data_IF_863860626109
#
_entry.id   IF_863860626109
#
_cell.length_a   1.000
_cell.length_b   1.000
_cell.length_c   1.000
_cell.angle_alpha   90.00
_cell.angle_beta   90.00
_cell.angle_gamma   90.00
#
_symmetry.space_group_name_H-M   'P 1'
#
loop_
_entity.id
_entity.type
_entity.pdbx_description
1 polymer ?
#
# COMPACT_ATOMS: atom_id res chain seq x y z
N UNK A 1 -25.68 -34.44 -18.25
CA UNK A 1 -24.66 -34.36 -18.66
C UNK A 1 -23.36 -34.07 -17.30
N UNK A 2 -22.95 -35.40 -16.84
CA UNK A 2 -21.91 -34.91 -15.42
C UNK A 2 -20.45 -34.64 -16.27
N UNK A 3 -20.43 -33.84 -15.75
CA UNK A 3 -18.88 -32.91 -16.17
C UNK A 3 -18.02 -33.84 -14.25
N UNK A 4 -16.97 -34.63 -14.85
CA UNK A 4 -16.18 -35.16 -13.80
C UNK A 4 -15.28 -33.79 -13.94
N UNK A 5 -15.30 -33.32 -12.61
CA UNK A 5 -13.90 -32.43 -12.20
C UNK A 5 -13.08 -33.46 -11.40
N UNK A 6 -11.92 -33.23 -12.27
CA UNK A 6 -10.75 -34.02 -12.29
C UNK A 6 -9.93 -33.14 -11.03
N UNK A 7 -9.51 -34.17 -9.89
CA UNK A 7 -8.89 -33.95 -8.83
C UNK A 7 -7.02 -34.49 -9.69
N UNK A 8 -6.43 -32.63 -9.68
CA UNK A 8 -5.10 -33.18 -9.82
C UNK A 8 -4.73 -33.08 -8.65
N UNK A 9 -3.51 -34.00 -8.49
CA UNK A 9 -3.18 -34.49 -7.85
C UNK A 9 -1.84 -34.50 -6.97
N UNK A 10 -1.52 -33.97 -5.68
CA UNK A 10 -0.49 -33.58 -5.12
C UNK A 10 0.94 -33.70 -5.65
N UNK A 11 1.62 -33.14 -5.92
CA UNK A 11 3.04 -33.15 -6.63
C UNK A 11 4.10 -33.45 -5.71
N UNK A 12 4.72 -34.62 -5.14
CA UNK A 12 5.30 -35.10 -4.71
C UNK A 12 6.83 -35.15 -4.60
N UNK A 13 7.89 -34.16 -4.53
CA UNK A 13 8.67 -34.36 -5.03
C UNK A 13 9.76 -35.54 -4.64
N UNK A 14 9.72 -36.74 -5.65
CA UNK A 14 10.06 -38.12 -5.45
C UNK A 14 11.60 -37.60 -5.42
N UNK A 15 12.23 -38.40 -3.91
CA UNK A 15 13.79 -38.27 -3.51
C UNK A 15 14.15 -38.88 -4.45
N UNK A 16 15.68 -38.84 -4.94
CA UNK A 16 16.58 -39.81 -6.24
C UNK A 16 16.50 -40.92 -5.18
N UNK A 17 16.55 -42.46 -5.17
CA UNK A 17 16.91 -42.95 -4.62
C UNK A 17 18.30 -43.39 -5.40
N UNK A 18 19.31 -43.05 -4.04
CA UNK A 18 20.20 -43.40 -4.09
C UNK A 18 20.80 -45.02 -3.64
N UNK A 19 21.00 -45.36 -5.16
CA UNK A 19 21.31 -46.24 -5.50
C UNK A 19 23.11 -46.61 -4.74
N UNK A 20 22.73 -47.33 -4.23
CA UNK A 20 24.23 -47.82 -3.03
C UNK A 20 24.87 -48.42 -3.86
N UNK A 21 25.40 -48.30 -5.28
CA UNK A 21 26.29 -49.04 -6.29
C UNK A 21 27.81 -48.80 -5.77
N UNK A 22 27.95 -49.77 -4.54
CA UNK A 22 29.51 -50.21 -4.41
C UNK A 22 30.38 -49.10 -5.93
N UNK A 23 30.86 -47.85 -5.87
CA UNK A 23 32.22 -47.45 -5.85
C UNK A 23 33.17 -48.02 -5.34
N UNK A 24 33.94 -49.05 -5.01
CA UNK A 24 35.16 -49.49 -4.38
C UNK A 24 35.77 -48.29 -5.28
N UNK A 25 36.78 -47.55 -4.97
CA UNK A 25 37.76 -46.95 -5.33
C UNK A 25 39.19 -47.79 -4.54
N UNK A 26 39.56 -48.33 -5.33
CA UNK A 26 40.98 -48.94 -4.48
C UNK A 26 42.25 -47.66 -5.27
N UNK A 27 42.77 -47.37 -4.37
CA UNK A 27 44.40 -46.59 -4.32
C UNK A 27 43.72 -44.96 -3.39
N UNK A 28 44.87 -45.32 -2.24
CA UNK A 28 45.12 -44.15 -1.58
C UNK A 28 46.55 -44.74 -0.98
N UNK A 29 47.74 -44.51 -1.40
CA UNK A 29 48.60 -45.14 -0.86
C UNK A 29 49.12 -44.46 0.49
N UNK A 30 48.65 -45.65 1.07
CA UNK A 30 49.62 -44.96 2.90
C UNK A 30 50.53 -44.80 3.04
N UNK A 31 50.69 -43.27 2.84
CA UNK A 31 52.42 -42.81 3.31
C UNK A 31 52.63 -43.15 4.43
N UNK A 32 53.88 -44.07 4.76
CA UNK A 32 54.37 -44.59 5.86
C UNK A 32 55.38 -43.46 6.57
N UNK A 33 54.57 -43.01 7.61
CA UNK A 33 54.62 -41.59 8.43
C UNK A 33 56.12 -42.00 9.11
N UNK A 34 57.02 -43.06 9.56
CA UNK A 34 58.14 -43.98 9.72
C UNK A 34 58.95 -43.57 8.88
N UNK A 35 58.87 -43.09 7.90
CA UNK A 35 59.82 -42.63 6.72
C UNK A 35 60.21 -41.68 6.02
N UNK A 36 59.23 -40.43 6.72
CA UNK A 36 59.32 -39.67 6.36
C UNK A 36 60.33 -38.36 7.55
N UNK A 37 60.99 -36.96 6.52
CA UNK A 37 61.87 -36.22 7.80
C UNK A 37 60.58 -35.74 8.55
N UNK A 38 60.99 -34.79 9.68
CA UNK A 38 60.04 -34.08 10.42
C UNK A 38 59.98 -32.85 9.14
N UNK A 39 60.63 -32.22 8.38
CA UNK A 39 59.79 -31.23 7.26
C UNK A 39 58.50 -31.94 6.54
N UNK A 40 58.51 -33.03 6.41
CA UNK A 40 57.64 -33.78 5.04
C UNK A 40 56.50 -33.45 6.01
N UNK A 41 56.46 -34.78 7.48
CA UNK A 41 55.24 -34.55 8.02
C UNK A 41 54.58 -33.10 8.39
N UNK A 42 55.19 -32.39 8.72
CA UNK A 42 55.01 -30.44 9.14
C UNK A 42 54.52 -30.16 7.48
N UNK A 43 54.60 -30.11 6.66
CA UNK A 43 54.05 -30.19 5.33
C UNK A 43 52.74 -30.72 4.83
N UNK A 44 53.07 -32.21 5.03
CA UNK A 44 51.88 -32.66 4.80
C UNK A 44 50.40 -31.94 6.34
N UNK A 45 50.99 -31.87 7.16
CA UNK A 45 49.95 -31.61 8.63
C UNK A 45 49.38 -30.01 7.50
N UNK A 46 50.36 -29.03 7.00
CA UNK A 46 50.00 -27.81 7.07
C UNK A 46 48.97 -27.96 5.51
N UNK A 47 49.39 -28.99 4.64
CA UNK A 47 48.38 -29.18 3.64
C UNK A 47 47.23 -29.86 3.87
N UNK A 48 46.99 -30.19 4.62
CA UNK A 48 45.60 -31.00 5.02
C UNK A 48 44.90 -29.97 6.18
N UNK A 49 46.05 -28.81 7.03
CA UNK A 49 44.74 -27.62 7.39
C UNK A 49 44.76 -27.05 6.35
N UNK A 50 44.75 -26.96 5.39
CA UNK A 50 44.66 -25.93 4.00
C UNK A 50 43.53 -26.27 3.86
N UNK A 51 43.46 -27.75 3.25
CA UNK A 51 42.19 -27.99 3.21
C UNK A 51 40.96 -28.46 3.63
N UNK A 52 41.52 -28.35 4.51
CA UNK A 52 39.97 -28.56 6.04
C UNK A 52 39.91 -27.16 6.25
N UNK A 53 40.24 -26.13 6.24
CA UNK A 53 40.34 -24.79 5.90
C UNK A 53 39.39 -24.36 4.69
N UNK A 54 39.67 -24.39 3.75
CA UNK A 54 38.87 -24.45 2.13
C UNK A 54 37.61 -25.40 2.01
N UNK A 55 37.24 -26.79 2.96
CA UNK A 55 36.45 -26.96 3.08
C UNK A 55 35.48 -26.59 3.56
N UNK A 56 35.92 -25.63 4.81
CA UNK A 56 35.05 -25.07 6.00
C UNK A 56 34.50 -23.75 5.27
N UNK A 57 35.29 -23.17 4.79
CA UNK A 57 35.34 -21.90 3.71
C UNK A 57 34.13 -22.59 2.86
N UNK A 58 34.61 -22.78 2.32
CA UNK A 58 33.33 -23.15 0.88
C UNK A 58 32.06 -23.32 1.88
N UNK A 59 31.93 -24.14 2.95
CA UNK A 59 30.72 -24.85 3.15
C UNK A 59 30.09 -23.53 3.88
N UNK A 60 31.00 -22.65 4.59
CA UNK A 60 30.23 -21.78 5.38
C UNK A 60 29.61 -20.33 4.08
N UNK A 61 30.78 -20.11 3.21
CA UNK A 61 30.13 -19.57 1.69
C UNK A 61 28.66 -20.10 1.53
N UNK A 62 28.84 -21.24 1.80
CA UNK A 62 27.16 -21.58 0.83
C UNK A 62 25.82 -21.61 1.94
N UNK A 63 26.26 -21.05 3.02
CA UNK A 63 25.12 -21.56 4.20
C UNK A 63 25.18 -19.74 4.30
N UNK A 64 26.21 -18.82 3.98
CA UNK A 64 25.98 -17.50 4.06
C UNK A 64 24.90 -16.95 2.92
N UNK A 65 25.13 -17.59 1.51
CA UNK A 65 24.74 -17.25 0.37
C UNK A 65 23.37 -17.77 0.53
N UNK A 66 23.18 -19.01 0.89
CA UNK A 66 21.55 -19.12 1.10
C UNK A 66 20.98 -18.68 1.77
N UNK A 67 21.39 -18.09 3.16
CA UNK A 67 20.68 -16.93 3.77
C UNK A 67 20.47 -15.63 3.36
N UNK A 68 20.99 -15.53 2.93
CA UNK A 68 20.73 -13.81 1.65
C UNK A 68 19.90 -14.04 0.60
N UNK A 69 19.78 -15.15 -0.28
CA UNK A 69 18.57 -15.35 -0.72
C UNK A 69 17.60 -15.42 -0.27
N UNK A 70 17.71 -16.21 0.92
CA UNK A 70 16.50 -16.36 1.75
C UNK A 70 15.85 -14.80 2.60
N UNK A 71 16.63 -14.07 2.90
CA UNK A 71 16.60 -12.74 3.41
C UNK A 71 15.65 -11.75 1.94
N UNK A 72 16.60 -12.03 0.99
CA UNK A 72 16.27 -10.84 -0.20
C UNK A 72 14.91 -11.60 -0.77
N UNK A 73 14.24 -12.93 -0.59
CA UNK A 73 13.30 -13.06 -0.84
C UNK A 73 11.88 -13.05 0.05
N UNK A 74 12.49 -12.69 1.27
CA UNK A 74 11.58 -12.13 2.66
C UNK A 74 11.15 -10.74 2.22
N UNK A 75 12.34 -10.12 1.88
CA UNK A 75 12.00 -8.59 2.20
C UNK A 75 11.29 -7.96 0.67
N UNK A 76 11.53 -8.70 0.07
CA UNK A 76 10.72 -8.31 -1.26
C UNK A 76 9.48 -8.76 -1.16
N UNK A 77 8.85 -10.17 -0.91
CA UNK A 77 7.68 -10.30 -0.42
C UNK A 77 7.14 -9.84 0.63
N UNK A 78 7.59 -9.06 1.91
CA UNK A 78 7.14 -8.64 2.96
C UNK A 78 5.65 -7.03 2.22
N UNK A 79 6.67 -6.59 1.46
CA UNK A 79 5.25 -4.97 0.80
C UNK A 79 4.03 -5.67 0.24
N UNK A 80 4.16 -6.81 -0.87
CA UNK A 80 2.69 -7.31 -1.41
C UNK A 80 1.95 -7.57 -0.53
N UNK A 81 2.78 -8.65 0.60
CA UNK A 81 1.95 -9.04 1.47
C UNK A 81 1.32 -8.55 2.31
N UNK A 82 2.01 -7.29 3.24
CA UNK A 82 1.28 -6.60 3.76
C UNK A 82 0.41 -5.59 2.93
N UNK A 83 0.58 -5.55 1.77
CA UNK A 83 -0.67 -4.56 1.37
C UNK A 83 -1.82 -5.66 0.88
N UNK A 84 -1.64 -6.96 1.10
CA UNK A 84 -2.72 -7.81 0.53
C UNK A 84 -3.69 -7.77 1.89
N UNK A 85 -2.57 -7.80 3.07
CA UNK A 85 -3.73 -8.02 4.70
C UNK A 85 -3.99 -6.87 4.80
N UNK A 86 -3.46 -5.69 4.82
CA UNK A 86 -4.38 -4.64 4.91
C UNK A 86 -5.62 -4.04 3.55
N UNK A 87 -5.48 -4.51 2.67
CA UNK A 87 -6.88 -5.00 1.47
C UNK A 87 -7.68 -5.59 2.34
N UNK A 88 -7.58 -6.50 2.87
CA UNK A 88 -8.83 -7.37 3.61
C UNK A 88 -8.59 -6.91 4.99
N UNK A 89 -8.20 -6.55 5.66
CA UNK A 89 -8.81 -6.49 7.16
C UNK A 89 -8.72 -4.62 7.02
N UNK A 90 -8.34 -3.97 6.71
CA UNK A 90 -9.16 -2.37 6.98
C UNK A 90 -7.97 -1.72 7.42
N UNK A 91 -6.99 -2.33 7.64
CA UNK A 91 -5.96 -1.81 9.51
C UNK A 91 -5.55 -0.36 8.66
N UNK A 92 -5.51 0.56 9.45
CA UNK A 92 -5.46 1.57 9.43
C UNK A 92 -6.04 3.10 8.62
N UNK A 93 -7.56 2.38 8.24
CA UNK A 93 -8.92 3.39 8.00
C UNK A 93 -8.47 3.34 6.14
N UNK A 94 -7.73 2.15 5.17
CA UNK A 94 -7.68 2.23 4.16
C UNK A 94 -8.99 1.18 3.52
N UNK A 95 -9.66 1.85 2.67
CA UNK A 95 -11.20 1.05 2.45
C UNK A 95 -10.30 -0.21 1.59
N UNK A 96 -11.67 -1.13 1.80
CA UNK A 96 -11.07 -2.83 1.50
C UNK A 96 -11.79 -2.47 -0.11
N UNK A 97 -10.81 -2.40 -0.95
CA UNK A 97 -10.90 -2.44 -2.67
C UNK A 97 -11.42 -4.04 -3.04
N UNK A 98 -12.08 -5.28 -2.49
CA UNK A 98 -12.54 -5.99 -3.11
C UNK A 98 -13.65 -5.92 -4.30
N UNK A 99 -13.23 -5.84 -5.19
CA UNK A 99 -14.61 -6.03 -6.32
C UNK A 99 -15.56 -6.32 -6.26
N UNK A 100 -15.54 -7.67 -5.81
CA UNK A 100 -16.40 -8.41 -5.32
C UNK A 100 -17.65 -8.18 -4.42
N UNK A 101 -17.72 -7.39 -3.69
CA UNK A 101 -18.55 -6.31 -2.87
C UNK A 101 -19.78 -5.15 -3.98
N UNK A 102 -19.31 -5.01 -4.98
CA UNK A 102 -21.04 -5.02 -6.16
C UNK A 102 -21.03 -5.90 -6.75
N UNK A 103 -21.95 -6.57 -6.05
CA UNK A 103 -22.91 -7.40 -6.51
C UNK A 103 -24.35 -7.15 -6.32
N UNK A 104 -25.15 -7.14 -7.27
CA UNK A 104 -27.02 -6.69 -7.56
C UNK A 104 -27.25 -6.90 -6.10
N UNK A 105 -27.12 -8.15 -5.83
CA UNK A 105 -27.56 -8.64 -4.53
C UNK A 105 -27.75 -7.49 -3.31
N UNK A 106 -26.61 -7.13 -3.16
CA UNK A 106 -25.98 -6.04 -1.76
C UNK A 106 -26.61 -4.36 -2.18
N UNK A 107 -27.30 -4.00 -3.10
CA UNK A 107 -28.20 -2.53 -3.27
C UNK A 107 -29.41 -2.76 -3.29
N UNK A 108 -30.00 -3.77 -2.34
CA UNK A 108 -30.97 -4.45 -1.91
C UNK A 108 -31.29 -3.66 -0.44
N UNK A 109 -31.71 -2.64 -0.11
CA UNK A 109 -31.99 -2.10 1.33
C UNK A 109 -32.68 -3.30 2.54
N UNK A 110 -31.31 -3.43 3.54
CA UNK A 110 -31.86 -4.60 4.35
C UNK A 110 -33.34 -3.63 5.49
N UNK A 111 -34.11 -4.39 5.41
CA UNK A 111 -35.47 -3.71 6.21
C UNK A 111 -34.76 -3.77 7.42
N UNK A 112 -33.96 -2.96 8.01
CA UNK A 112 -33.86 -2.80 9.47
C UNK A 112 -34.37 -1.30 9.52
N UNK A 113 -34.95 -1.36 11.24
CA UNK A 113 -35.81 -0.29 11.57
C UNK A 113 -34.47 1.09 11.51
N UNK A 114 -32.83 0.72 11.26
CA UNK A 114 -32.04 1.48 12.22
C UNK A 114 -31.46 2.56 10.69
N UNK A 115 -31.70 3.27 10.95
CA UNK A 115 -31.09 4.68 10.02
C UNK A 115 -29.93 5.07 10.24
N UNK A 116 -28.68 4.92 9.90
CA UNK A 116 -27.54 5.84 9.85
C UNK A 116 -27.59 6.99 9.57
N UNK A 117 -27.49 7.63 10.83
CA UNK A 117 -26.77 9.61 9.84
C UNK A 117 -25.34 9.56 9.45
N UNK A 118 -25.12 10.11 7.86
CA UNK A 118 -24.20 10.17 7.81
C UNK A 118 -24.19 12.04 7.33
N UNK A 119 -22.99 12.53 7.91
CA UNK A 119 -22.48 13.88 8.36
C UNK A 119 -21.53 14.13 7.20
N UNK A 120 -21.31 14.81 6.56
CA UNK A 120 -20.94 15.94 5.72
C UNK A 120 -20.11 16.86 5.84
N UNK A 121 -18.37 16.52 6.17
CA UNK A 121 -17.81 17.84 6.29
C UNK A 121 -16.58 18.25 5.29
N UNK A 122 -16.06 18.77 5.07
CA UNK A 122 -15.32 19.70 4.21
C UNK A 122 -14.29 20.53 4.73
N UNK A 123 -13.02 19.92 4.12
CA UNK A 123 -12.05 21.34 4.57
C UNK A 123 -10.84 21.42 3.18
N UNK A 124 -10.45 22.41 3.32
CA UNK A 124 -9.80 22.90 2.01
C UNK A 124 -8.17 23.51 2.76
N UNK A 125 -7.10 23.29 2.08
CA UNK A 125 -5.94 23.65 2.64
C UNK A 125 -5.54 25.32 1.94
N UNK A 126 -5.06 25.99 2.97
CA UNK A 126 -4.32 27.28 2.97
C UNK A 126 -3.95 27.66 2.10
N UNK A 127 -3.07 26.80 1.17
CA UNK A 127 -2.27 27.23 -0.13
C UNK A 127 -3.16 27.00 -0.98
N UNK A 128 -4.44 26.40 -1.41
CA UNK A 128 -5.56 26.52 -2.35
C UNK A 128 -7.07 27.31 -1.85
N UNK A 129 -6.79 28.52 -2.49
CA UNK A 129 -7.64 29.55 -2.41
C UNK A 129 -9.24 29.35 -3.27
N UNK A 130 -9.83 27.91 -2.47
CA UNK A 130 -11.42 27.49 -3.06
C UNK A 130 -11.67 27.87 -1.63
N UNK A 131 -13.31 28.06 -2.12
CA UNK A 131 -13.83 27.65 -1.31
C UNK A 131 -14.86 26.29 -1.41
N UNK A 132 -15.01 25.23 -0.34
CA UNK A 132 -15.39 23.73 -0.82
C UNK A 132 -16.43 23.52 0.39
N UNK A 133 -17.64 23.73 0.06
CA UNK A 133 -18.54 23.27 1.45
C UNK A 133 -20.07 22.19 1.09
N UNK A 134 -20.38 21.26 1.81
CA UNK A 134 -21.36 20.13 1.55
C UNK A 134 -22.33 21.22 1.68
N UNK A 135 -23.85 20.80 0.54
CA UNK A 135 -24.99 21.34 -0.11
C UNK A 135 -25.68 20.95 1.31
N UNK A 136 -25.88 20.06 1.70
CA UNK A 136 -26.42 19.19 2.80
C UNK A 136 -25.00 18.91 3.95
N UNK A 137 -26.12 18.76 4.91
CA UNK A 137 -24.93 18.69 6.35
C UNK A 137 -24.85 17.34 6.59
N UNK A 138 -26.07 16.52 6.46
CA UNK A 138 -26.46 14.88 6.94
C UNK A 138 -27.44 14.73 6.31
N UNK A 139 -27.67 13.16 6.00
CA UNK A 139 -28.57 12.28 5.38
C UNK A 139 -28.51 11.38 6.36
N UNK A 140 -30.08 10.64 6.39
CA UNK A 140 -30.18 9.67 6.91
C UNK A 140 -30.80 8.60 5.87
N UNK A 141 -29.80 7.31 6.23
CA UNK A 141 -30.01 6.43 5.51
C UNK A 141 -29.93 5.18 5.67
N UNK A 142 -30.65 3.73 5.27
CA UNK A 142 -30.64 2.32 5.52
C UNK A 142 -29.81 2.01 4.99
N UNK A 143 -28.75 0.79 5.57
CA UNK A 143 -28.29 0.00 5.18
C UNK A 143 -28.85 -1.04 3.68
N UNK A 144 -27.24 -0.85 2.51
CA UNK A 144 -28.12 -0.78 1.29
C UNK A 144 -28.65 0.31 0.21
N UNK A 145 -29.16 0.87 1.44
CA UNK A 145 -29.90 2.23 0.46
C UNK A 145 -29.06 2.89 -0.45
N UNK A 146 -29.06 3.35 -1.74
CA UNK A 146 -27.99 4.32 -2.15
C UNK A 146 -28.60 5.94 -1.96
N UNK A 147 -27.44 6.54 -1.98
CA UNK A 147 -28.06 8.37 -1.78
C UNK A 147 -26.75 9.09 -1.98
N UNK A 148 -27.07 10.36 -2.47
CA UNK A 148 -26.50 11.36 -3.35
C UNK A 148 -26.32 12.63 -2.61
N UNK A 149 -25.19 12.92 -2.55
CA UNK A 149 -24.99 14.19 -1.68
C UNK A 149 -24.22 15.18 -2.79
N UNK A 150 -24.26 16.04 -2.40
CA UNK A 150 -23.93 17.11 -3.10
C UNK A 150 -22.99 18.19 -2.47
N UNK A 151 -21.72 18.78 -3.35
CA UNK A 151 -20.42 19.70 -2.61
C UNK A 151 -20.85 20.62 -3.12
N UNK A 152 -20.18 21.62 -3.08
CA UNK A 152 -19.69 22.94 -3.69
C UNK A 152 -18.46 22.99 -4.02
N UNK A 153 -18.07 23.63 -4.78
CA UNK A 153 -16.25 24.56 -4.96
C UNK A 153 -16.53 25.21 -5.62
N UNK A 154 -15.60 26.20 -5.44
CA UNK A 154 -15.52 27.68 -6.04
C UNK A 154 -14.15 27.98 -6.36
N UNK A 155 -13.52 27.82 -7.09
CA UNK A 155 -11.94 28.68 -6.95
C UNK A 155 -12.73 30.55 -6.73
N UNK A 156 -12.10 30.75 -5.75
CA UNK A 156 -11.96 32.62 -5.05
C UNK A 156 -10.92 33.36 -6.28
N UNK A 157 -9.90 32.56 -6.84
CA UNK A 157 -8.77 33.56 -7.33
C UNK A 157 -8.23 33.79 -8.72
N UNK A 158 -7.99 34.12 -9.23
CA UNK A 158 -8.10 35.01 -10.55
C UNK A 158 -6.87 33.69 -11.74
N UNK A 159 -7.21 32.54 -11.39
CA UNK A 159 -6.15 31.90 -11.88
C UNK A 159 -6.96 30.28 -11.62
N UNK A 160 -5.97 29.70 -12.67
CA UNK A 160 -7.22 28.32 -12.99
C UNK A 160 -6.03 27.49 -12.16
N UNK A 161 -6.88 26.72 -10.78
CA UNK A 161 -6.09 25.97 -10.13
C UNK A 161 -6.45 24.31 -10.18
N UNK A 162 -5.54 23.20 -10.29
CA UNK A 162 -6.07 22.10 -9.88
C UNK A 162 -6.16 21.40 -8.93
N UNK A 163 -7.00 21.33 -8.14
CA UNK A 163 -7.15 20.51 -6.82
C UNK A 163 -7.35 18.93 -7.16
N UNK A 164 -6.60 18.31 -5.89
CA UNK A 164 -7.05 17.10 -5.86
C UNK A 164 -7.74 16.92 -4.20
N UNK A 165 -9.01 15.80 -3.96
CA UNK A 165 -9.38 15.52 -2.86
C UNK A 165 -9.09 14.24 -2.35
N UNK A 166 -8.87 14.10 -1.20
CA UNK A 166 -8.51 12.82 -0.31
C UNK A 166 -10.30 12.79 0.33
N UNK A 167 -10.83 11.38 0.99
CA UNK A 167 -11.19 11.50 1.75
C UNK A 167 -11.32 10.50 3.16
N UNK A 168 -11.72 11.01 4.06
CA UNK A 168 -11.80 9.97 4.82
C UNK A 168 -13.08 9.50 6.14
N UNK A 169 -13.08 8.82 6.86
CA UNK A 169 -14.26 8.07 7.06
C UNK A 169 -14.23 7.70 8.81
N UNK A 170 -15.20 8.45 9.51
CA UNK A 170 -15.03 8.49 11.00
C UNK A 170 -16.12 7.80 11.61
N UNK A 171 -16.36 6.68 12.42
CA UNK A 171 -15.18 5.67 12.63
C UNK A 171 -14.54 5.18 11.86
N UNK A 172 -13.82 4.59 12.05
CA UNK A 172 -12.78 3.81 11.30
C UNK A 172 -13.38 2.41 10.84
N UNK A 173 -13.69 1.93 11.67
CA UNK A 173 -14.49 0.48 12.33
C UNK A 173 -15.75 0.71 11.12
N UNK A 174 -16.35 1.62 11.03
CA UNK A 174 -17.26 1.47 9.73
C UNK A 174 -17.08 2.20 8.49
N UNK A 175 -16.03 2.27 7.93
CA UNK A 175 -15.15 2.60 6.82
C UNK A 175 -14.89 1.30 6.03
N UNK A 176 -15.01 0.64 6.34
CA UNK A 176 -15.14 -0.79 4.94
C UNK A 176 -16.41 -1.42 4.87
N UNK A 177 -17.10 -0.45 5.22
CA UNK A 177 -18.65 -1.59 4.89
C UNK A 177 -19.26 0.24 3.87
N UNK A 178 -18.49 1.49 4.04
CA UNK A 178 -19.03 2.25 3.60
C UNK A 178 -18.41 2.45 1.81
N UNK A 179 -19.34 2.26 0.71
CA UNK A 179 -18.82 2.02 -0.67
C UNK A 179 -19.06 2.81 -1.35
N UNK A 180 -18.30 3.77 -1.68
CA UNK A 180 -18.42 5.17 -2.80
C UNK A 180 -18.04 4.88 -4.20
N UNK A 181 -19.24 4.81 -4.62
CA UNK A 181 -19.47 4.03 -6.60
C UNK A 181 -19.27 5.34 -7.45
N UNK A 182 -19.03 6.75 -7.01
CA UNK A 182 -18.82 7.83 -7.78
C UNK A 182 -17.86 8.95 -7.23
N UNK A 183 -16.60 9.20 -7.67
CA UNK A 183 -15.45 9.55 -6.89
C UNK A 183 -15.08 10.87 -7.74
N UNK A 184 -14.97 12.43 -7.80
CA UNK A 184 -14.52 13.56 -7.97
C UNK A 184 -13.01 13.34 -7.22
N UNK A 185 -12.57 12.35 -6.33
CA UNK A 185 -11.31 12.66 -5.21
C UNK A 185 -10.44 12.05 -6.22
N UNK A 186 -10.40 11.05 -6.76
CA UNK A 186 -9.50 10.59 -8.11
C UNK A 186 -8.91 10.79 -8.66
N UNK A 187 -9.36 12.20 -9.44
CA UNK A 187 -9.51 12.84 -10.48
C UNK A 187 -9.16 14.20 -10.27
N UNK A 188 -8.30 14.83 -10.85
CA UNK A 188 -7.69 15.80 -11.42
C UNK A 188 -8.79 17.12 -11.32
N UNK A 189 -9.89 18.21 -10.46
CA UNK A 189 -10.35 18.69 -10.71
C UNK A 189 -9.80 20.11 -10.96
N UNK A 190 -9.55 20.34 -12.19
CA UNK A 190 -9.51 21.97 -12.83
C UNK A 190 -10.51 22.80 -12.96
N UNK A 191 -10.80 23.68 -11.87
CA UNK A 191 -11.57 25.14 -11.50
C UNK A 191 -10.95 26.40 -12.68
N UNK A 192 -11.42 27.01 -13.49
CA UNK A 192 -11.01 28.11 -13.80
C UNK A 192 -11.27 29.21 -12.85
N UNK A 193 -10.48 29.96 -12.91
CA UNK A 193 -10.81 31.44 -12.10
C UNK A 193 -12.27 31.89 -12.07
N UNK A 194 -12.87 32.22 -10.84
CA UNK A 194 -13.92 32.46 -10.42
C UNK A 194 -15.04 31.51 -10.69
N UNK A 195 -14.73 30.02 -11.28
CA UNK A 195 -16.15 28.94 -11.74
C UNK A 195 -15.89 28.22 -9.90
N UNK A 196 -17.46 27.95 -10.18
CA UNK A 196 -17.90 27.57 -9.55
C UNK A 196 -18.62 25.63 -9.45
N UNK A 197 -18.61 25.26 -9.12
CA UNK A 197 -19.19 23.65 -9.99
C UNK A 197 -19.46 22.91 -8.64
N UNK A 198 -20.98 22.33 -9.09
CA UNK A 198 -21.59 21.11 -8.14
C UNK A 198 -21.22 19.89 -8.36
N UNK A 199 -20.32 18.91 -7.28
CA UNK A 199 -19.73 18.16 -7.18
C UNK A 199 -20.71 16.77 -6.55
N UNK A 200 -21.25 16.02 -7.30
CA UNK A 200 -22.05 14.87 -7.05
C UNK A 200 -21.15 13.78 -6.47
N UNK A 201 -21.51 13.32 -5.24
CA UNK A 201 -21.10 11.94 -3.97
C UNK A 201 -22.04 10.91 -3.97
N UNK A 202 -21.76 9.97 -4.91
CA UNK A 202 -22.97 8.89 -4.90
C UNK A 202 -21.83 7.61 -3.92
N UNK A 203 -23.29 7.01 -2.73
CA UNK A 203 -22.33 6.49 -2.07
C UNK A 203 -23.44 5.12 -1.44
N UNK A 204 -23.28 4.45 -0.94
CA UNK A 204 -24.58 3.30 0.23
C UNK A 204 -23.22 2.70 1.04
N UNK A 205 -24.08 1.92 2.12
CA UNK A 205 -23.37 1.65 3.06
C UNK A 205 -23.65 -0.31 2.98
N UNK A 206 -22.79 -0.87 3.16
CA UNK A 206 -23.31 -2.32 2.78
C UNK A 206 -24.28 -2.53 3.88
N UNK A 207 -25.23 -3.41 3.45
CA UNK A 207 -26.12 -4.28 4.29
C UNK A 207 -25.06 -5.17 5.63
N UNK A 208 -24.52 -5.23 5.05
CA UNK A 208 -23.66 -6.39 6.07
C UNK A 208 -23.14 -5.70 7.50
N UNK A 209 -23.67 -4.16 7.33
CA UNK A 209 -23.34 -3.37 8.58
C UNK A 209 -23.74 -3.87 9.58
N UNK A 210 -25.62 -3.77 9.34
CA UNK A 210 -26.21 -4.37 10.23
C UNK A 210 -26.30 -5.68 10.73
N UNK A 211 -25.17 -6.46 10.28
CA UNK A 211 -25.36 -8.07 10.83
C UNK A 211 -24.06 -8.00 11.93
N UNK A 212 -23.25 -6.91 12.07
CA UNK A 212 -22.30 -6.92 12.59
C UNK A 212 -21.98 -6.74 13.74
N UNK A 213 -21.74 -7.25 14.90
CA UNK A 213 -22.42 -6.68 16.48
C UNK A 213 -21.34 -5.46 17.01
N UNK A 214 -20.04 -5.41 16.36
CA UNK A 214 -19.01 -4.30 16.22
C UNK A 214 -19.79 -2.88 15.55
N UNK A 215 -20.66 -2.92 14.96
CA UNK A 215 -21.40 -1.60 14.31
C UNK A 215 -23.16 -1.72 14.67
N UNK A 216 -23.03 -2.37 15.93
CA UNK A 216 -24.54 -2.53 16.77
C UNK A 216 -24.65 -0.61 17.07
N UNK A 217 -23.56 -0.17 18.24
CA UNK A 217 -23.58 1.25 18.68
C UNK A 217 -23.14 2.30 17.52
N UNK A 218 -22.62 1.90 16.63
CA UNK A 218 -22.47 3.09 15.67
C UNK A 218 -23.53 3.51 14.43
N UNK A 219 -24.00 4.65 15.13
CA UNK A 219 -25.26 5.50 14.12
C UNK A 219 -24.44 5.98 12.87
N UNK A 220 -24.01 7.08 13.49
CA UNK A 220 -23.24 7.99 13.01
C UNK A 220 -21.86 8.12 12.02
N UNK A 221 -21.95 8.23 10.95
CA UNK A 221 -21.05 8.61 10.11
C UNK A 221 -20.60 9.63 9.64
N UNK A 222 -19.45 9.90 9.80
CA UNK A 222 -18.89 11.31 8.97
C UNK A 222 -18.39 11.11 7.95
N UNK A 223 -18.55 11.31 6.97
CA UNK A 223 -17.57 11.45 5.89
C UNK A 223 -16.96 13.03 5.68
N UNK A 224 -15.50 13.05 6.00
CA UNK A 224 -14.71 14.02 5.68
C UNK A 224 -14.01 14.02 4.53
N UNK A 225 -14.26 15.54 3.73
CA UNK A 225 -13.27 15.60 2.46
C UNK A 225 -12.44 16.79 2.56
N UNK A 226 -10.89 16.43 2.27
CA UNK A 226 -9.86 17.72 2.10
C UNK A 226 -9.28 17.81 0.82
N UNK A 227 -9.16 19.06 0.42
CA UNK A 227 -8.91 19.51 -1.00
C UNK A 227 -7.31 20.15 -0.59
N UNK A 228 -6.60 19.42 -1.87
CA UNK A 228 -5.38 19.82 -1.54
C UNK A 228 -4.93 20.70 -3.37
N UNK A 229 -4.05 21.18 -2.96
CA UNK A 229 -3.63 21.70 -4.43
C UNK A 229 -2.51 20.81 -5.20
N UNK A 230 -2.43 20.57 -6.24
CA UNK A 230 -2.20 19.92 -7.00
C UNK A 230 -1.15 20.39 -7.95
N UNK A 231 0.19 20.38 -7.84
CA UNK A 231 1.16 21.09 -8.85
C UNK A 231 1.75 20.27 -9.77
N UNK A 232 1.40 20.52 -11.11
CA UNK A 232 1.84 20.14 -12.47
C UNK A 232 3.00 20.87 -12.49
N UNK A 233 4.63 20.45 -11.94
CA UNK A 233 5.50 20.55 -12.43
C UNK A 233 5.81 20.44 -14.09
N UNK A 234 5.42 21.23 -14.48
CA UNK A 234 5.99 21.18 -16.08
C UNK A 234 6.69 19.76 -16.53
N UNK A 235 5.69 18.88 -16.86
CA UNK A 235 6.16 17.00 -17.54
C UNK A 235 7.28 16.85 -16.90
N UNK A 236 7.63 16.73 -15.62
CA UNK A 236 8.78 16.21 -14.72
C UNK A 236 8.08 15.73 -13.53
N UNK A 237 8.29 14.11 -13.71
CA UNK A 237 7.51 13.66 -12.55
C UNK A 237 9.02 13.68 -11.11
N UNK A 238 8.57 14.99 -10.01
CA UNK A 238 8.85 14.66 -9.02
C UNK A 238 8.41 14.04 -8.08
N UNK A 239 8.87 13.08 -7.93
CA UNK A 239 8.55 11.96 -6.60
C UNK A 239 9.55 12.79 -5.38
N UNK A 240 9.00 13.91 -5.37
CA UNK A 240 10.10 14.87 -3.90
C UNK A 240 9.97 14.57 -3.05
N UNK A 241 9.89 14.00 -2.01
CA UNK A 241 9.17 13.72 -0.69
C UNK A 241 9.21 15.01 0.63
N UNK A 242 9.90 16.09 0.02
CA UNK A 242 9.78 17.17 0.69
C UNK A 242 9.48 18.04 0.39
N UNK A 243 7.93 18.13 1.07
CA UNK A 243 7.43 18.92 1.54
C UNK A 243 6.59 19.22 2.76
N UNK A 244 7.33 18.97 3.90
CA UNK A 244 7.34 19.15 5.16
C UNK A 244 7.17 20.44 5.06
N UNK A 245 6.11 21.37 5.83
CA UNK A 245 5.23 22.55 5.99
C UNK A 245 6.64 23.56 6.73
N UNK A 246 7.21 23.97 5.52
CA UNK A 246 8.45 24.98 5.82
C UNK A 246 7.32 26.29 6.58
N UNK A 247 7.66 26.11 8.13
CA UNK A 247 6.82 27.16 9.16
C UNK A 247 7.59 28.55 8.39
N UNK A 248 7.06 29.34 8.44
CA UNK A 248 6.84 31.11 8.32
C UNK A 248 8.19 31.74 8.88
N UNK A 249 9.30 32.10 7.90
CA UNK A 249 10.42 33.57 8.69
C UNK A 249 10.32 34.39 7.36
N UNK A 250 10.00 36.03 7.70
CA UNK A 250 10.32 37.27 7.60
C UNK A 250 11.31 36.90 6.41
N UNK A 251 10.69 37.62 5.30
CA UNK A 251 10.31 39.49 5.44
C UNK A 251 11.49 40.15 5.72
N UNK A 252 11.90 41.02 4.48
CA UNK A 252 12.69 42.00 4.51
C UNK A 252 13.10 41.79 2.64
N UNK A 253 12.27 43.40 2.44
CA UNK A 253 12.92 44.42 1.07
C UNK A 253 14.39 44.44 1.49
N UNK A 254 14.93 45.00 0.25
CA UNK A 254 14.57 46.06 -0.11
C UNK A 254 15.18 45.80 -2.29
N UNK A 255 14.50 46.82 -3.15
CA UNK A 255 14.44 46.75 -4.21
C UNK A 255 15.73 48.19 -4.55
N UNK A 256 16.44 47.80 -5.96
CA UNK A 256 16.80 49.20 -6.42
C UNK A 256 17.71 50.33 -6.37
N UNK A 257 18.88 50.32 -7.17
CA UNK A 257 19.38 51.21 -7.29
C UNK A 257 20.17 50.56 -8.73
N UNK A 258 19.80 51.03 -9.92
CA UNK A 258 20.69 50.90 -11.16
C UNK A 258 21.22 52.49 -12.01
N UNK A 259 22.17 52.80 -11.95
CA UNK A 259 22.74 53.92 -12.93
C UNK A 259 23.92 54.32 -13.21
N UNK A 260 24.69 54.19 -14.21
CA UNK A 260 25.99 54.10 -15.04
C UNK A 260 26.03 55.66 -14.88
N UNK A 261 27.24 56.01 -15.28
CA UNK A 261 28.22 56.94 -15.82
C UNK A 261 27.72 58.53 -16.00
N UNK A 262 28.91 59.33 -16.01
CA UNK A 262 29.15 60.59 -16.30
C UNK A 262 28.38 61.71 -15.25
#
# INVERSE_FOLDING_TARGET
MLFRIAFAKPWVPRAPRLCFSRLYSPGKNRIDLSKLTQAEIKALRDVNIQRQRQLKDKTAAFYFSSLAVVFLGLAYAAVPLYRAICARTGFGGIPITDRRKFTNDKLVPVDTEKRIRVAFTSEVSQILPWKFTPQQREVHVLPGETALAFYKAKNTSDKDIIGMATYSITPGEAAQYFNKIQCFCFEEQRLAAGEEVDMPVFFFIDPDFASDPAMRNIDDLILHYTFFKAHYANGENTNDPLLSPQVMASGTSDAEDGAKSF
#
